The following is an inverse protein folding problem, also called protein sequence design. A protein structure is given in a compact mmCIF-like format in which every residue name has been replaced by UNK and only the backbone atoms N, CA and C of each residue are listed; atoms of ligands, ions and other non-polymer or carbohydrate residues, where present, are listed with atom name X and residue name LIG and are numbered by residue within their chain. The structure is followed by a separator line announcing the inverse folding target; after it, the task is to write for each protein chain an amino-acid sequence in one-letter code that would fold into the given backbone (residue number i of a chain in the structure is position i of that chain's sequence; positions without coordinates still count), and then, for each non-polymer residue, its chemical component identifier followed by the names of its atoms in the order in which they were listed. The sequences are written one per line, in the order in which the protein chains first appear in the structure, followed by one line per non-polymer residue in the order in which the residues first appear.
data_IF_954221074917
#
_entry.id   IF_954221074917
#
_cell.length_a   1.000
_cell.length_b   1.000
_cell.length_c   1.000
_cell.angle_alpha   90.00
_cell.angle_beta   90.00
_cell.angle_gamma   90.00
#
_symmetry.space_group_name_H-M   'P 1'
#
loop_
_entity.id
_entity.type
_entity.pdbx_description
1 polymer ?
#
# COMPACT_ATOMS: atom_id res chain seq x y z
N UNK A 1 10.66 31.42 6.32
CA UNK A 1 12.08 31.17 5.97
C UNK A 1 12.34 30.05 5.85
N UNK A 2 11.73 29.05 5.83
CA UNK A 2 12.69 27.32 6.08
C UNK A 2 13.67 27.85 5.03
N UNK A 3 15.26 28.10 5.84
CA UNK A 3 16.16 27.83 4.78
C UNK A 3 16.62 26.45 4.49
N UNK A 4 16.28 26.02 3.49
CA UNK A 4 17.39 24.72 3.20
C UNK A 4 18.62 25.17 2.47
N UNK A 5 19.73 25.47 3.42
CA UNK A 5 21.14 25.44 3.38
C UNK A 5 21.84 23.73 2.73
N UNK A 6 22.19 23.72 1.63
CA UNK A 6 23.30 23.21 1.95
C UNK A 6 23.19 22.12 2.47
N UNK A 7 23.01 20.40 2.11
CA UNK A 7 23.52 19.38 2.36
C UNK A 7 24.98 19.31 1.84
N UNK A 8 25.86 19.88 3.03
CA UNK A 8 27.66 19.25 2.91
C UNK A 8 27.80 17.87 2.60
N UNK A 9 28.17 17.48 1.15
CA UNK A 9 28.60 16.42 0.74
C UNK A 9 29.49 15.42 2.27
N UNK A 10 28.65 14.95 3.20
CA UNK A 10 29.30 14.19 4.67
C UNK A 10 30.49 13.03 3.55
N UNK A 11 31.95 14.01 3.60
CA UNK A 11 32.85 12.90 3.01
C UNK A 11 33.51 12.05 4.52
N UNK A 12 32.42 10.97 4.51
CA UNK A 12 32.92 10.28 5.62
C UNK A 12 34.85 9.49 4.85
N UNK A 13 35.13 10.51 6.16
CA UNK A 13 36.29 10.24 6.27
C UNK A 13 36.58 8.79 7.03
N UNK A 14 37.19 8.68 6.15
CA UNK A 14 37.94 6.97 6.39
C UNK A 14 38.52 7.35 8.31
N UNK A 15 38.25 6.81 9.18
CA UNK A 15 38.87 6.80 10.40
C UNK A 15 39.48 5.82 10.23
N UNK A 16 41.25 6.19 10.17
CA UNK A 16 42.21 5.00 10.50
C UNK A 16 41.95 4.06 11.92
N UNK A 17 41.03 3.62 12.89
CA UNK A 17 40.75 3.07 13.46
C UNK A 17 40.70 1.54 13.43
N UNK A 18 41.42 1.02 13.71
CA UNK A 18 41.58 -0.64 13.53
C UNK A 18 40.43 -1.23 13.13
N UNK A 19 40.27 -1.61 12.19
CA UNK A 19 38.87 -2.18 11.48
C UNK A 19 38.25 -3.50 12.64
N UNK A 20 37.36 -3.14 13.13
CA UNK A 20 36.68 -3.76 13.79
C UNK A 20 36.14 -5.17 13.14
N UNK A 21 36.26 -6.18 13.41
CA UNK A 21 35.64 -7.07 12.53
C UNK A 21 34.83 -7.64 12.30
N UNK A 22 33.57 -6.57 13.42
CA UNK A 22 31.98 -6.86 13.38
C UNK A 22 31.69 -6.44 12.18
N UNK A 23 32.57 -5.18 11.58
CA UNK A 23 31.92 -4.26 10.66
C UNK A 23 32.53 -5.04 9.27
N UNK A 24 32.95 -5.93 8.87
CA UNK A 24 33.60 -6.58 7.83
C UNK A 24 32.46 -7.05 7.47
N UNK A 25 31.21 -7.82 8.08
CA UNK A 25 30.02 -8.44 7.26
C UNK A 25 29.11 -7.09 6.48
N UNK A 26 28.91 -5.94 6.65
CA UNK A 26 28.67 -4.65 6.19
C UNK A 26 29.14 -4.56 5.16
N UNK A 27 30.22 -4.30 5.27
CA UNK A 27 31.33 -3.81 4.46
C UNK A 27 31.36 -4.81 3.01
N UNK A 28 31.44 -6.03 3.40
CA UNK A 28 31.53 -7.05 2.51
C UNK A 28 29.87 -7.27 1.56
N UNK A 29 28.58 -6.91 2.52
CA UNK A 29 27.19 -6.80 1.73
C UNK A 29 27.43 -5.46 0.98
N UNK A 30 27.93 -4.29 1.23
CA UNK A 30 27.96 -3.52 0.56
C UNK A 30 29.01 -3.06 -0.78
N UNK A 31 29.75 -4.06 -0.76
CA UNK A 31 30.59 -4.13 -1.65
C UNK A 31 30.05 -5.14 -2.79
N UNK A 32 29.11 -6.19 -2.29
CA UNK A 32 28.49 -6.74 -2.97
C UNK A 32 27.33 -6.66 -3.54
N UNK A 33 26.28 -5.56 -3.08
CA UNK A 33 25.30 -4.77 -3.64
C UNK A 33 25.99 -3.54 -4.60
N UNK A 34 26.99 -3.19 -4.58
CA UNK A 34 27.76 -2.38 -5.26
C UNK A 34 27.98 -2.99 -7.20
N UNK A 35 28.95 -4.74 -6.41
CA UNK A 35 29.60 -5.25 -7.52
C UNK A 35 27.98 -5.87 -8.92
N UNK A 36 26.93 -5.99 -7.99
CA UNK A 36 25.55 -6.78 -8.47
C UNK A 36 24.69 -5.60 -8.66
N UNK A 37 25.10 -4.33 -9.01
CA UNK A 37 23.94 -3.14 -9.45
C UNK A 37 22.99 -2.73 -8.30
N UNK A 38 23.01 -3.71 -7.55
CA UNK A 38 21.53 -3.52 -6.42
C UNK A 38 21.92 -2.29 -5.52
N UNK A 39 23.10 -1.34 -5.43
CA UNK A 39 22.93 -0.48 -4.15
C UNK A 39 22.43 0.68 -4.52
N UNK A 40 21.40 0.77 -3.81
CA UNK A 40 20.33 1.93 -3.85
C UNK A 40 21.14 3.25 -2.81
N UNK A 41 20.44 4.64 -4.05
CA UNK A 41 20.57 5.77 -3.92
C UNK A 41 19.84 6.39 -3.59
N UNK A 42 19.19 7.16 -3.04
CA UNK A 42 18.21 8.48 -2.61
C UNK A 42 18.27 9.56 -3.37
N UNK A 43 17.79 10.40 -4.43
CA UNK A 43 17.38 11.07 -5.06
C UNK A 43 16.14 12.08 -4.26
N UNK A 44 16.83 13.44 -3.78
CA UNK A 44 15.99 14.54 -3.57
C UNK A 44 15.21 15.14 -4.36
N UNK A 45 13.75 15.19 -4.18
CA UNK A 45 12.51 15.81 -5.12
C UNK A 45 12.67 17.28 -4.33
N UNK A 46 12.95 18.55 -4.73
CA UNK A 46 12.88 19.77 -4.86
C UNK A 46 12.00 20.57 -4.95
N UNK A 47 10.62 19.85 -5.78
CA UNK A 47 9.26 20.95 -5.92
C UNK A 47 8.10 20.02 -5.21
N UNK A 48 6.74 19.80 -5.26
CA UNK A 48 5.87 19.29 -5.10
C UNK A 48 5.84 18.21 -5.97
N UNK A 49 4.85 16.89 -5.59
CA UNK A 49 5.23 15.48 -6.03
C UNK A 49 3.89 15.92 -7.04
N UNK A 50 4.24 15.90 -8.32
CA UNK A 50 3.18 16.42 -9.22
C UNK A 50 3.15 15.23 -10.56
N UNK A 51 3.34 15.62 -11.88
CA UNK A 51 3.57 15.12 -13.19
C UNK A 51 5.21 15.57 -13.74
N UNK A 52 5.31 16.73 -13.11
CA UNK A 52 6.99 17.03 -13.38
C UNK A 52 7.19 17.18 -12.12
N UNK A 53 8.36 17.17 -11.56
CA UNK A 53 9.30 17.58 -10.65
C UNK A 53 10.66 18.13 -10.58
N UNK A 54 11.41 18.66 -9.63
CA UNK A 54 12.61 19.46 -9.85
C UNK A 54 13.65 18.33 -9.24
N UNK A 55 14.50 17.73 -9.69
CA UNK A 55 15.66 17.47 -9.32
C UNK A 55 17.24 17.83 -9.18
N UNK A 56 17.84 17.97 -8.49
CA UNK A 56 19.68 18.61 -8.91
C UNK A 56 19.48 20.24 -9.61
N UNK A 57 18.15 21.11 -9.19
CA UNK A 57 17.97 21.82 -10.32
C UNK A 57 17.54 21.72 -11.81
N UNK A 58 16.84 20.66 -12.19
CA UNK A 58 16.52 20.14 -13.32
C UNK A 58 15.22 19.58 -13.33
N UNK A 59 13.80 20.14 -14.17
CA UNK A 59 12.73 19.69 -14.24
C UNK A 59 12.88 18.15 -14.95
N UNK A 60 12.27 17.23 -14.54
CA UNK A 60 11.99 16.28 -15.07
C UNK A 60 10.20 15.88 -14.97
N UNK A 61 9.82 14.35 -16.10
CA UNK A 61 8.52 14.22 -16.21
C UNK A 61 8.82 12.62 -15.29
N UNK A 62 7.82 12.79 -13.76
CA UNK A 62 7.81 12.08 -13.17
C UNK A 62 7.07 10.40 -13.52
N UNK A 63 7.19 9.58 -13.81
CA UNK A 63 6.81 8.33 -14.31
C UNK A 63 6.51 7.55 -13.34
N UNK A 64 6.92 7.38 -12.28
CA UNK A 64 7.53 6.43 -11.74
C UNK A 64 6.32 6.96 -9.92
N UNK A 65 6.06 7.88 -9.79
CA UNK A 65 4.79 8.40 -8.53
C UNK A 65 3.93 7.44 -8.54
N UNK A 66 3.68 7.13 -7.47
CA UNK A 66 1.87 6.14 -6.71
C UNK A 66 1.20 7.23 -6.54
N UNK A 67 1.77 8.57 -6.43
CA UNK A 67 0.64 9.69 -6.74
C UNK A 67 -0.70 9.80 -7.44
N UNK A 68 -1.12 8.48 -7.95
CA UNK A 68 -2.20 8.01 -9.61
C UNK A 68 -3.07 9.19 -10.00
N UNK A 69 -3.51 9.87 -8.99
CA UNK A 69 -4.45 11.21 -9.45
C UNK A 69 -4.44 12.25 -9.18
N UNK A 70 -2.82 12.42 -9.46
CA UNK A 70 -2.04 13.92 -8.91
C UNK A 70 -2.90 14.61 -7.92
N UNK A 71 -3.16 13.99 -6.09
CA UNK A 71 -3.63 15.43 -5.46
C UNK A 71 -3.44 15.00 -4.26
N UNK A 72 -2.24 14.80 -4.04
CA UNK A 72 -0.85 15.05 -3.21
C UNK A 72 -0.95 16.20 -3.02
N UNK A 73 -0.88 16.94 -3.91
CA UNK A 73 -0.70 18.59 -3.33
C UNK A 73 -1.82 19.32 -3.30
N UNK A 74 -3.37 18.40 -4.07
CA UNK A 74 -4.70 19.41 -4.01
C UNK A 74 -5.17 20.53 -2.46
N UNK A 75 -5.73 21.65 -3.54
CA UNK A 75 -5.57 22.94 -2.10
C UNK A 75 -6.94 22.48 -1.21
N UNK A 76 -7.77 21.33 -1.65
CA UNK A 76 -8.48 21.15 -0.10
C UNK A 76 -7.97 19.94 0.88
N UNK A 77 -6.70 19.51 0.32
CA UNK A 77 -5.97 19.05 1.40
C UNK A 77 -5.06 19.79 2.18
N UNK A 78 -4.23 20.47 1.31
CA UNK A 78 -3.74 21.84 1.88
C UNK A 78 -4.17 22.79 2.66
N UNK A 79 -5.58 22.75 3.47
CA UNK A 79 -6.61 23.61 3.68
C UNK A 79 -6.96 22.80 4.43
N UNK A 80 -7.40 21.40 4.06
CA UNK A 80 -7.50 20.10 6.13
C UNK A 80 -6.02 20.25 7.05
N UNK A 81 -5.33 20.31 6.03
CA UNK A 81 -3.55 20.35 6.93
C UNK A 81 -3.77 21.88 7.67
N UNK A 82 -3.99 22.78 7.00
CA UNK A 82 -4.10 23.91 7.65
C UNK A 82 -4.67 23.92 9.31
N UNK A 83 -5.77 23.47 9.17
CA UNK A 83 -7.12 23.67 9.89
C UNK A 83 -6.52 22.86 11.11
N UNK A 84 -6.01 21.87 10.92
CA UNK A 84 -5.80 20.52 11.54
C UNK A 84 -4.58 20.96 12.33
N UNK A 85 -3.55 21.69 11.41
CA UNK A 85 -2.16 22.12 12.55
C UNK A 85 -3.06 22.97 13.70
N UNK A 86 -4.15 24.08 12.52
CA UNK A 86 -4.40 25.10 14.02
C UNK A 86 -4.99 24.70 15.12
N UNK A 87 -6.07 23.66 14.78
CA UNK A 87 -6.93 22.81 16.12
C UNK A 87 -6.08 22.36 17.05
N UNK A 88 -5.22 21.10 16.41
CA UNK A 88 -4.66 19.88 17.38
C UNK A 88 -3.47 19.96 17.42
N UNK A 89 -2.32 21.02 16.57
CA UNK A 89 -1.55 20.84 16.87
C UNK A 89 -0.60 19.87 15.82
N UNK A 90 0.44 19.45 15.67
CA UNK A 90 1.21 18.56 14.83
C UNK A 90 0.92 17.14 15.10
N UNK A 91 1.81 16.56 16.48
CA UNK A 91 1.57 15.29 16.71
C UNK A 91 0.48 14.61 17.57
N UNK A 92 -0.07 13.59 17.69
CA UNK A 92 -0.50 12.66 18.48
C UNK A 92 -0.28 12.73 20.22
N UNK A 93 0.74 12.65 20.40
CA UNK A 93 1.44 12.47 21.79
C UNK A 93 1.32 11.31 22.54
N UNK A 94 0.18 10.15 21.66
CA UNK A 94 0.45 8.74 21.95
C UNK A 94 0.14 7.83 21.17
N UNK A 95 -0.59 6.37 21.58
CA UNK A 95 -0.97 5.17 20.70
C UNK A 95 -2.56 5.66 20.86
N UNK A 96 -3.20 5.28 19.93
CA UNK A 96 -4.68 5.19 19.79
C UNK A 96 -5.61 4.33 20.62
N UNK A 97 -5.33 3.91 21.41
CA UNK A 97 -5.61 3.22 23.01
C UNK A 97 -5.13 3.87 23.93
N UNK A 98 -4.45 5.37 24.01
CA UNK A 98 -4.29 5.90 25.11
C UNK A 98 -4.61 7.54 24.86
N UNK A 99 -3.53 8.24 24.12
CA UNK A 99 -4.02 9.80 24.22
C UNK A 99 -3.93 10.32 23.03
N UNK A 100 -3.43 9.17 21.83
CA UNK A 100 -3.41 9.87 20.51
C UNK A 100 -4.59 9.95 19.39
N UNK A 101 -5.90 9.58 20.35
CA UNK A 101 -6.97 9.34 19.17
C UNK A 101 -8.04 10.65 19.16
N UNK A 102 -8.06 11.17 18.34
CA UNK A 102 -9.02 12.21 18.03
C UNK A 102 -9.88 12.58 17.27
N UNK A 103 -11.07 13.07 17.19
CA UNK A 103 -12.63 12.95 16.44
C UNK A 103 -11.65 13.05 15.35
N UNK A 104 -10.85 13.70 14.61
CA UNK A 104 -10.22 13.25 12.68
C UNK A 104 -10.40 12.00 12.97
N UNK A 105 -9.25 11.09 13.71
CA UNK A 105 -9.26 10.06 13.67
C UNK A 105 -10.57 8.68 13.27
N UNK A 106 -11.86 8.98 14.37
CA UNK A 106 -12.90 8.16 14.37
C UNK A 106 -13.73 8.80 12.81
N UNK A 107 -13.38 9.90 12.16
CA UNK A 107 -14.09 10.42 11.32
C UNK A 107 -13.60 9.82 9.98
N UNK A 108 -12.10 9.42 9.68
CA UNK A 108 -11.69 9.54 8.62
C UNK A 108 -12.30 7.91 8.61
N UNK A 109 -11.83 6.82 9.27
CA UNK A 109 -12.19 5.65 9.86
C UNK A 109 -13.75 4.93 9.02
N UNK A 110 -14.68 6.16 10.09
CA UNK A 110 -16.12 6.08 9.79
C UNK A 110 -16.26 6.53 7.70
N UNK A 111 -15.02 7.54 7.41
CA UNK A 111 -15.50 7.82 6.26
C UNK A 111 -14.40 6.70 5.09
N UNK A 112 -13.61 5.78 5.41
CA UNK A 112 -13.18 4.56 4.76
C UNK A 112 -14.24 3.71 4.92
N UNK A 113 -15.00 3.72 5.94
CA UNK A 113 -15.81 2.40 5.73
C UNK A 113 -16.65 2.65 4.82
N UNK A 114 -17.52 3.80 5.31
CA UNK A 114 -18.60 3.99 4.07
C UNK A 114 -18.16 4.23 2.49
N UNK A 115 -16.59 4.67 2.04
CA UNK A 115 -16.30 4.75 0.98
C UNK A 115 -16.35 3.21 0.39
N UNK A 116 -15.65 2.10 1.26
CA UNK A 116 -15.73 0.48 0.64
C UNK A 116 -16.61 -0.09 0.99
N UNK A 117 -17.81 0.68 1.37
CA UNK A 117 -19.22 -0.18 1.91
C UNK A 117 -18.55 -1.09 2.85
N UNK A 118 -18.64 -0.91 3.99
CA UNK A 118 -18.08 -1.74 4.61
C UNK A 118 -18.90 -1.60 6.52
N UNK A 119 -18.44 -2.28 7.37
CA UNK A 119 -19.40 -2.59 8.72
C UNK A 119 -18.28 -1.41 9.31
N UNK A 120 -16.84 -1.47 8.85
CA UNK A 120 -16.30 -0.89 9.85
C UNK A 120 -14.84 -0.87 9.60
N UNK A 121 -13.72 0.16 9.84
CA UNK A 121 -12.64 0.37 9.47
C UNK A 121 -11.49 0.91 10.26
N UNK A 122 -10.03 0.77 9.73
CA UNK A 122 -9.20 0.63 11.01
C UNK A 122 -7.85 1.23 10.48
N UNK A 123 -7.12 2.36 11.15
CA UNK A 123 -6.16 3.06 10.00
C UNK A 123 -4.69 2.79 11.16
N UNK A 124 -3.74 1.91 9.95
CA UNK A 124 -2.33 1.79 10.73
C UNK A 124 -1.60 3.17 10.02
N UNK A 125 -0.18 3.10 10.59
CA UNK A 125 1.14 4.37 10.46
C UNK A 125 0.86 4.56 9.02
N UNK A 126 0.73 3.28 8.07
CA UNK A 126 1.70 2.53 7.11
C UNK A 126 0.78 1.21 6.60
N UNK A 127 0.89 1.10 4.62
CA UNK A 127 -0.21 -0.06 4.49
C UNK A 127 0.97 -1.46 5.02
N UNK A 128 2.65 -1.06 4.47
CA UNK A 128 2.89 -2.08 5.34
C UNK A 128 2.62 -2.90 7.05
N UNK A 129 2.47 -1.84 7.67
CA UNK A 129 2.15 -1.87 9.06
C UNK A 129 1.28 -2.48 9.18
N UNK A 130 -0.22 -2.48 8.19
CA UNK A 130 -1.28 -2.54 8.22
C UNK A 130 -1.92 -4.39 7.90
N UNK A 131 -0.86 -4.39 6.29
CA UNK A 131 -0.40 -6.05 6.18
C UNK A 131 0.01 -6.73 7.01
N UNK A 132 1.26 -6.16 7.81
CA UNK A 132 2.15 -7.18 8.81
C UNK A 132 0.87 -7.38 10.31
N UNK A 133 0.80 -6.20 10.41
CA UNK A 133 -0.41 -6.54 11.64
C UNK A 133 -1.99 -7.11 11.53
N UNK A 134 -2.54 -6.93 10.82
CA UNK A 134 -3.56 -7.86 10.45
C UNK A 134 -3.05 -9.21 10.43
N UNK A 135 -1.93 -9.69 9.24
CA UNK A 135 -2.14 -10.79 9.15
C UNK A 135 -1.17 -11.99 10.23
N UNK A 136 -0.42 -11.06 11.26
CA UNK A 136 0.09 -12.16 12.26
C UNK A 136 -1.22 -12.04 13.51
N UNK A 137 -2.25 -11.03 13.27
CA UNK A 137 -3.52 -11.12 14.51
C UNK A 137 -4.46 -12.17 13.95
N UNK A 138 -4.71 -12.45 12.47
CA UNK A 138 -5.40 -13.02 12.27
C UNK A 138 -4.99 -14.64 11.82
N UNK A 139 -3.78 -15.28 11.86
CA UNK A 139 -3.42 -16.25 11.99
C UNK A 139 -2.05 -16.28 12.70
N UNK A 140 -1.98 -17.65 13.67
CA UNK A 140 -0.58 -18.10 14.11
C UNK A 140 -0.24 -19.67 13.92
N UNK A 141 0.45 -19.83 15.14
CA UNK A 141 0.92 -21.54 14.38
C UNK A 141 -0.03 -22.27 14.98
N UNK A 142 -0.21 -23.15 13.19
CA UNK A 142 -1.63 -24.38 13.77
C UNK A 142 -2.61 -23.93 12.59
N UNK A 143 -2.69 -22.50 12.48
CA UNK A 143 -3.64 -21.87 11.11
C UNK A 143 -2.57 -22.14 9.49
N UNK A 144 -3.32 -21.95 8.81
CA UNK A 144 -2.67 -21.81 7.34
C UNK A 144 -2.87 -20.76 6.52
N UNK A 145 -1.99 -20.06 6.01
CA UNK A 145 -2.04 -18.90 5.14
C UNK A 145 -1.56 -19.63 3.76
N UNK A 146 -2.82 -19.09 2.95
CA UNK A 146 -2.42 -19.53 1.09
C UNK A 146 -2.04 -17.75 0.61
N UNK A 147 -0.41 -17.80 0.14
CA UNK A 147 -0.62 -16.43 -0.30
C UNK A 147 -0.15 -16.25 -1.70
N UNK A 148 -0.20 -15.78 -2.69
CA UNK A 148 -0.08 -15.38 -4.13
C UNK A 148 1.61 -15.46 -4.05
N UNK A 149 2.29 -16.06 -5.08
CA UNK A 149 3.98 -15.64 -5.24
C UNK A 149 4.40 -14.25 -5.32
N UNK A 150 3.08 -13.55 -5.94
CA UNK A 150 4.12 -12.46 -6.53
C UNK A 150 3.66 -11.33 -4.80
N UNK A 151 2.81 -11.79 -4.54
CA UNK A 151 2.47 -10.85 -3.16
C UNK A 151 3.42 -9.85 -2.76
N UNK A 152 2.57 -8.15 -2.34
CA UNK A 152 4.01 -7.82 -1.92
C UNK A 152 5.00 -8.16 -1.04
N UNK A 153 6.12 -7.54 -0.25
CA UNK A 153 6.53 -8.13 0.51
C UNK A 153 5.90 -7.82 2.30
N UNK A 154 5.51 -6.59 2.40
CA UNK A 154 4.29 -6.87 3.63
C UNK A 154 3.50 -7.82 3.70
N UNK A 155 3.18 -8.31 3.15
CA UNK A 155 2.59 -9.63 3.00
C UNK A 155 3.12 -10.65 3.72
N UNK A 156 3.85 -10.73 2.74
CA UNK A 156 5.34 -12.38 2.89
C UNK A 156 5.83 -12.16 4.55
N UNK A 157 5.97 -10.46 4.82
CA UNK A 157 6.73 -10.47 6.24
C UNK A 157 5.36 -10.44 7.40
N UNK A 158 4.02 -10.44 6.89
CA UNK A 158 3.10 -10.77 7.57
C UNK A 158 2.95 -12.44 8.04
N UNK A 159 2.72 -12.66 6.92
CA UNK A 159 2.49 -14.52 6.86
C UNK A 159 4.07 -15.07 7.74
N UNK A 160 4.96 -14.32 7.48
CA UNK A 160 6.22 -14.99 8.26
C UNK A 160 6.11 -14.82 9.90
N UNK A 161 5.98 -13.55 9.84
CA UNK A 161 5.64 -13.39 11.41
C UNK A 161 4.56 -13.96 12.56
N UNK A 162 3.57 -14.30 11.60
CA UNK A 162 2.45 -15.66 12.01
C UNK A 162 2.51 -16.40 13.31
N UNK A 163 3.37 -17.23 12.04
CA UNK A 163 4.16 -18.59 12.65
C UNK A 163 3.30 -19.56 11.93
N UNK A 164 2.30 -19.21 11.35
CA UNK A 164 1.21 -19.91 10.24
C UNK A 164 2.27 -20.65 9.50
N UNK A 165 1.26 -22.11 8.86
CA UNK A 165 1.89 -22.93 7.94
C UNK A 165 1.42 -21.88 6.49
N UNK A 166 2.93 -21.54 5.78
CA UNK A 166 2.37 -20.79 4.67
C UNK A 166 2.43 -21.53 2.99
N UNK A 167 1.53 -21.29 2.43
CA UNK A 167 1.25 -22.45 1.36
C UNK A 167 1.54 -21.01 0.04
N UNK A 168 2.45 -21.24 -0.62
CA UNK A 168 2.40 -20.16 -1.88
C UNK A 168 1.76 -21.14 -3.02
N UNK A 169 0.34 -20.31 -4.14
CA UNK A 169 -0.09 -20.29 -5.00
C UNK A 169 0.63 -19.77 -5.85
N UNK A 170 0.75 -20.38 -7.46
CA UNK A 170 0.92 -19.88 -8.32
C UNK A 170 0.58 -18.17 -8.67
N UNK A 171 0.95 -17.36 -9.10
CA UNK A 171 1.13 -16.20 -9.68
C UNK A 171 -1.20 -16.31 -10.37
N UNK A 172 -2.26 -15.85 -9.51
CA UNK A 172 -3.48 -15.14 -10.37
C UNK A 172 -3.72 -16.86 -10.64
N UNK A 173 -3.14 -17.97 -10.18
CA UNK A 173 -3.69 -19.05 -10.59
C UNK A 173 -4.67 -20.06 -9.81
N UNK A 174 -6.13 -19.31 -10.16
CA UNK A 174 -7.21 -19.84 -9.05
C UNK A 174 -6.86 -22.00 -9.58
N UNK A 175 -6.75 -22.17 -10.07
CA UNK A 175 -6.75 -23.92 -10.49
C UNK A 175 -5.71 -24.31 -9.37
N UNK A 176 -4.41 -24.16 -9.29
CA UNK A 176 -3.49 -24.47 -8.36
C UNK A 176 -3.54 -23.66 -6.77
N UNK A 177 -4.73 -22.49 -6.81
CA UNK A 177 -4.97 -22.22 -5.59
C UNK A 177 -6.14 -23.71 -4.91
N UNK A 178 -7.29 -23.65 -5.80
CA UNK A 178 -7.47 -24.93 -5.52
C UNK A 178 -7.12 -26.21 -5.18
N UNK A 179 -5.89 -26.43 -6.04
CA UNK A 179 -5.00 -27.44 -5.94
C UNK A 179 -4.49 -27.71 -4.53
N UNK A 180 -4.21 -26.80 -3.78
CA UNK A 180 -2.96 -26.08 -2.87
C UNK A 180 -4.20 -26.21 -1.72
N UNK A 181 -5.19 -25.48 -1.57
CA UNK A 181 -6.02 -26.18 -0.73
C UNK A 181 -6.58 -27.38 -0.09
N UNK A 182 -6.70 -28.22 -0.60
CA UNK A 182 -6.99 -29.66 -1.17
C UNK A 182 -6.08 -30.34 -0.68
N UNK A 183 -4.32 -30.29 -0.84
CA UNK A 183 -3.50 -30.69 -0.74
C UNK A 183 -3.13 -30.42 1.12
N UNK A 184 -3.94 -29.14 1.55
CA UNK A 184 -3.47 -28.72 2.38
C UNK A 184 -4.75 -28.55 3.42
N UNK A 185 -5.55 -29.36 3.78
CA UNK A 185 -6.58 -29.20 4.28
C UNK A 185 -5.88 -28.51 6.14
N UNK A 186 -7.01 -27.51 5.94
CA UNK A 186 -6.77 -26.31 7.39
C UNK A 186 -8.01 -26.37 8.25
N UNK A 187 -8.10 -26.37 9.66
CA UNK A 187 -9.55 -25.79 10.06
C UNK A 187 -9.66 -24.69 10.38
N UNK A 188 -8.40 -23.80 10.31
CA UNK A 188 -8.10 -22.27 10.11
C UNK A 188 -7.74 -21.46 9.44
N UNK A 189 -7.65 -21.17 8.07
CA UNK A 189 -6.78 -19.94 7.45
C UNK A 189 -7.62 -18.45 6.81
N UNK A 190 -6.45 -18.37 5.96
CA UNK A 190 -6.69 -17.04 5.43
C UNK A 190 -6.10 -17.44 3.89
N UNK A 191 -6.62 -16.83 2.78
CA UNK A 191 -6.17 -16.84 1.59
C UNK A 191 -6.09 -15.19 1.19
N UNK A 192 -5.04 -15.04 0.79
CA UNK A 192 -4.37 -13.40 1.01
C UNK A 192 -3.24 -13.32 -0.56
N UNK A 193 -4.08 -11.72 -1.08
CA UNK A 193 -3.48 -11.29 -2.65
C UNK A 193 -3.85 -10.04 -2.41
N UNK A 194 -2.73 -9.52 -3.41
CA UNK A 194 -2.86 -8.09 -3.61
C UNK A 194 -4.15 -8.31 -5.07
N UNK A 195 -4.59 -7.29 -4.91
CA UNK A 195 -5.77 -6.90 -5.56
C UNK A 195 -5.51 -6.54 -7.31
N UNK A 196 -3.96 -5.27 -7.41
CA UNK A 196 -3.59 -4.77 -8.69
C UNK A 196 -1.59 -5.22 -7.96
N UNK A 197 -1.37 -6.24 -9.15
CA UNK A 197 -0.02 -6.43 -8.26
C UNK A 197 1.07 -5.35 -9.15
N UNK A 198 1.81 -4.83 -8.04
CA UNK A 198 3.12 -3.51 -8.23
C UNK A 198 4.02 -3.64 -9.30
N UNK A 199 4.19 -4.60 -9.75
CA UNK A 199 5.15 -4.91 -10.78
C UNK A 199 4.52 -5.12 -12.13
N UNK A 200 3.58 -5.98 -12.19
CA UNK A 200 3.06 -6.51 -13.46
C UNK A 200 1.76 -5.84 -13.76
N UNK A 201 1.28 -5.17 -12.72
CA UNK A 201 -0.26 -4.25 -13.15
C UNK A 201 -1.41 -5.13 -13.45
N UNK A 202 -1.18 -6.27 -13.12
CA UNK A 202 -2.47 -7.25 -13.92
C UNK A 202 -3.20 -7.12 -12.93
N UNK A 203 -4.79 -7.86 -12.40
CA UNK A 203 -5.81 -7.77 -11.40
C UNK A 203 -6.54 -8.99 -10.93
N UNK A 204 -6.37 -9.30 -10.34
CA UNK A 204 -6.87 -10.38 -9.02
C UNK A 204 -8.29 -10.90 -9.88
N UNK A 205 -8.51 -12.15 -10.28
CA UNK A 205 -9.39 -12.61 -10.26
C UNK A 205 -10.31 -12.73 -9.57
N UNK A 206 -11.26 -11.55 -8.61
CA UNK A 206 -12.01 -11.68 -7.51
C UNK A 206 -13.27 -12.48 -7.27
N UNK A 207 -13.78 -12.78 -8.56
CA UNK A 207 -14.68 -13.98 -8.54
C UNK A 207 -14.62 -14.91 -8.05
N UNK A 208 -13.79 -15.71 -8.96
CA UNK A 208 -13.41 -17.16 -8.31
C UNK A 208 -12.58 -17.12 -7.08
N UNK A 209 -11.76 -15.99 -6.84
CA UNK A 209 -11.43 -16.04 -5.53
C UNK A 209 -12.12 -16.61 -4.28
N UNK A 210 -13.06 -15.49 -4.13
CA UNK A 210 -14.50 -15.29 -2.97
C UNK A 210 -14.72 -16.68 -3.37
N UNK A 211 -14.90 -17.51 -4.60
CA UNK A 211 -15.90 -18.56 -4.29
C UNK A 211 -15.13 -19.68 -3.45
N UNK A 212 -13.73 -19.74 -3.64
CA UNK A 212 -12.82 -20.66 -3.31
C UNK A 212 -12.58 -20.32 -1.86
N UNK A 213 -12.79 -19.25 -1.20
CA UNK A 213 -12.44 -19.00 0.08
C UNK A 213 -13.57 -19.18 0.62
N UNK A 214 -15.17 -19.23 0.21
CA UNK A 214 -16.28 -19.58 0.94
C UNK A 214 -16.50 -20.97 0.74
N UNK A 215 -15.58 -21.84 -0.25
CA UNK A 215 -16.18 -22.85 -0.21
C UNK A 215 -15.21 -24.21 0.38
N UNK A 216 -14.15 -22.93 1.17
CA UNK A 216 -13.54 -23.82 1.89
C UNK A 216 -13.44 -23.33 3.52
N UNK A 217 -14.29 -22.34 3.63
CA UNK A 217 -14.75 -21.27 4.83
C UNK A 217 -13.02 -20.61 5.54
N UNK A 218 -12.48 -19.97 4.11
CA UNK A 218 -11.27 -19.52 4.63
C UNK A 218 -11.44 -18.03 4.52
N UNK A 219 -10.55 -17.23 5.60
CA UNK A 219 -10.81 -15.69 5.38
C UNK A 219 -10.21 -15.23 3.89
N UNK A 220 -10.86 -14.21 3.31
CA UNK A 220 -10.51 -13.59 2.22
C UNK A 220 -9.70 -12.31 2.56
N UNK A 221 -8.37 -11.90 2.05
CA UNK A 221 -8.03 -10.90 2.45
C UNK A 221 -7.42 -10.45 1.09
N UNK A 222 -7.18 -9.26 0.74
CA UNK A 222 -7.44 -8.44 -0.49
C UNK A 222 -6.26 -7.07 -0.04
N UNK A 223 -5.28 -7.18 -0.52
CA UNK A 223 -4.47 -5.63 -0.75
C UNK A 223 -5.08 -4.91 -1.90
N UNK A 224 -5.68 -3.88 -1.38
CA UNK A 224 -6.18 -2.53 -2.69
C UNK A 224 -5.18 -1.40 -2.68
N UNK A 225 -3.86 -1.14 -2.55
CA UNK A 225 -2.82 -0.28 -2.36
C UNK A 225 -2.88 0.01 -3.69
N UNK A 226 -2.97 -0.90 -4.82
CA UNK A 226 -2.95 -0.10 -6.20
C UNK A 226 -4.13 -0.57 -7.13
N UNK A 227 -5.37 -0.69 -6.11
CA UNK A 227 -6.54 -0.78 -6.74
C UNK A 227 -7.76 0.34 -6.45
N UNK A 228 -7.55 0.75 -5.56
CA UNK A 228 -8.46 2.14 -4.87
C UNK A 228 -7.97 3.37 -5.79
N UNK A 229 -8.67 4.15 -6.12
CA UNK A 229 -8.59 5.15 -7.07
C UNK A 229 -8.32 5.14 -8.44
N UNK A 230 -7.75 4.07 -8.98
CA UNK A 230 -7.22 3.49 -10.29
C UNK A 230 -8.37 2.44 -11.02
N UNK A 231 -8.54 1.44 -10.20
CA UNK A 231 -9.57 0.59 -11.08
C UNK A 231 -11.49 0.70 -10.88
N UNK A 232 -12.11 0.21 -11.70
CA UNK A 232 -13.50 0.82 -11.22
C UNK A 232 -13.74 2.02 -11.93
N UNK A 233 -15.39 1.88 -12.13
CA UNK A 233 -16.27 3.50 -12.82
C UNK A 233 -15.40 4.59 -12.48
N UNK A 234 -15.56 4.49 -10.58
CA UNK A 234 -15.82 5.73 -10.30
C UNK A 234 -14.23 5.51 -8.94
N UNK A 235 -13.41 4.37 -9.07
CA UNK A 235 -12.25 4.14 -8.82
C UNK A 235 -12.77 3.73 -7.19
N UNK A 236 -13.56 2.80 -6.57
CA UNK A 236 -13.57 1.83 -5.90
C UNK A 236 -13.16 1.00 -5.88
N UNK A 237 -12.17 0.53 -6.33
CA UNK A 237 -11.01 -0.66 -6.70
C UNK A 237 -11.60 -1.99 -7.11
N UNK A 238 -11.26 -3.17 -6.57
CA UNK A 238 -11.81 -4.54 -7.25
C UNK A 238 -12.70 -4.88 -7.46
N UNK A 239 -13.60 -4.34 -5.86
CA UNK A 239 -15.06 -5.10 -6.26
C UNK A 239 -16.01 -4.65 -7.22
N UNK A 240 -16.17 -2.99 -7.59
CA UNK A 240 -16.41 -2.07 -8.54
C UNK A 240 -15.92 -2.63 -9.67
N UNK A 241 -14.46 -3.24 -9.85
CA UNK A 241 -14.52 -3.21 -11.20
C UNK A 241 -15.12 -4.68 -12.02
N UNK A 242 -14.82 -5.81 -11.01
CA UNK A 242 -15.62 -6.84 -10.99
C UNK A 242 -17.41 -7.09 -11.32
N UNK A 243 -18.03 -5.72 -10.76
CA UNK A 243 -19.43 -5.52 -10.19
C UNK A 243 -19.43 -6.90 -9.27
N UNK A 244 -18.72 -6.97 -8.16
CA UNK A 244 -18.55 -7.78 -7.39
C UNK A 244 -19.72 -7.55 -6.36
N UNK A 245 -20.40 -8.17 -6.05
CA UNK A 245 -21.90 -7.75 -4.81
C UNK A 245 -21.01 -8.10 -3.32
N UNK A 246 -20.32 -9.30 -3.30
CA UNK A 246 -19.68 -9.93 -2.28
C UNK A 246 -18.59 -8.97 -1.45
N UNK A 247 -18.68 -9.08 0.13
CA UNK A 247 -17.40 -8.55 0.47
C UNK A 247 -16.74 -9.27 0.65
N UNK A 248 -15.55 -8.43 0.26
CA UNK A 248 -14.22 -9.36 0.93
C UNK A 248 -14.16 -8.75 2.45
N UNK A 249 -13.83 -10.41 3.01
CA UNK A 249 -13.62 -10.08 4.91
C UNK A 249 -12.60 -9.24 5.31
N UNK A 250 -11.36 -8.93 4.63
CA UNK A 250 -10.26 -8.41 5.06
C UNK A 250 -9.93 -7.75 4.05
N UNK A 251 -10.35 -6.15 3.67
CA UNK A 251 -10.42 -5.48 2.73
C UNK A 251 -9.00 -4.17 3.57
N UNK A 252 -7.62 -4.47 2.89
CA UNK A 252 -6.69 -3.40 3.10
C UNK A 252 -6.42 -2.67 2.02
N UNK A 253 -6.00 -1.41 2.68
CA UNK A 253 -5.53 -0.26 1.36
C UNK A 253 -4.90 0.66 2.16
N UNK A 254 -4.13 1.26 1.24
CA UNK A 254 -3.38 2.29 1.76
C UNK A 254 -3.70 4.03 1.43
N UNK A 255 -3.07 4.94 2.04
CA UNK A 255 -3.93 6.40 1.79
C UNK A 255 -2.60 6.75 1.43
N UNK A 256 -1.54 6.28 1.04
CA UNK A 256 -0.36 7.03 0.36
C UNK A 256 0.35 6.97 -0.80
N UNK A 257 -1.16 6.83 -1.40
CA UNK A 257 -1.10 6.28 -2.92
C UNK A 257 -1.94 7.19 -3.90
N UNK A 258 -3.15 6.79 -4.31
CA UNK A 258 -4.38 7.47 -5.29
C UNK A 258 -4.81 8.68 -3.96
N UNK A 259 -4.72 8.77 -2.68
CA UNK A 259 -5.63 9.39 -2.14
C UNK A 259 -4.09 10.68 -1.58
N UNK A 260 -3.47 10.31 -1.82
CA UNK A 260 -2.73 11.49 -2.03
C UNK A 260 -2.02 12.03 -0.34
N UNK A 261 -2.25 10.84 1.04
CA UNK A 261 -1.66 10.95 1.85
C UNK A 261 -0.72 10.20 2.97
N UNK A 262 -0.83 9.61 3.86
CA UNK A 262 -0.14 8.85 4.76
C UNK A 262 -1.27 7.85 5.13
N UNK A 263 -0.05 6.44 5.09
CA UNK A 263 -1.01 5.56 6.16
C UNK A 263 -1.88 4.19 5.58
N UNK A 264 -2.13 3.33 6.12
CA UNK A 264 -3.05 2.48 5.60
C UNK A 264 -4.20 1.73 6.30
N UNK A 265 -4.96 1.14 5.74
CA UNK A 265 -6.54 0.72 6.34
C UNK A 265 -6.73 -0.54 5.95
N UNK A 266 -7.24 -1.15 7.53
CA UNK A 266 -8.33 -2.44 6.74
C UNK A 266 -9.62 -1.88 7.34
N UNK A 267 -10.67 -2.72 6.27
CA UNK A 267 -11.49 -2.66 6.19
C UNK A 267 -12.74 -3.76 6.48
N UNK A 268 -14.04 -4.15 6.55
CA UNK A 268 -14.25 -5.36 7.01
C UNK A 268 -15.84 -5.38 7.77
N UNK A 269 -16.34 -6.15 8.48
CA UNK A 269 -16.87 -6.20 9.02
C UNK A 269 -16.85 -5.65 10.52
N UNK A 270 -17.85 -5.20 11.32
CA UNK A 270 -17.36 -4.45 12.78
C UNK A 270 -17.04 -5.34 13.26
N UNK A 271 -16.95 -7.02 13.78
CA UNK A 271 -16.42 -7.64 14.37
C UNK A 271 -14.85 -8.07 14.42
N UNK A 272 -14.81 -7.37 12.75
CA UNK A 272 -13.04 -7.63 12.15
C UNK A 272 -12.57 -6.54 13.05
N UNK A 273 -13.10 -5.19 13.05
CA UNK A 273 -12.01 -4.30 13.22
C UNK A 273 -12.28 -4.19 14.84
N UNK A 274 -13.30 -4.48 15.44
CA UNK A 274 -13.19 -4.53 17.04
C UNK A 274 -11.65 -5.66 17.32
N UNK A 275 -11.85 -6.91 16.32
CA UNK A 275 -10.79 -7.96 16.85
C UNK A 275 -9.21 -6.89 16.77
N UNK A 276 -9.40 -6.44 15.45
CA UNK A 276 -7.65 -6.02 15.11
C UNK A 276 -7.74 -5.04 15.91
N UNK A 277 -8.04 -3.87 16.51
CA UNK A 277 -8.32 -3.14 17.65
C UNK A 277 -7.20 -3.60 19.13
N UNK A 278 -7.77 -4.87 19.57
CA UNK A 278 -7.48 -5.57 20.38
C UNK A 278 -6.29 -6.23 20.27
N UNK A 279 -5.99 -6.95 19.11
CA UNK A 279 -5.20 -7.75 18.49
C UNK A 279 -3.47 -7.88 17.74
N UNK A 280 -4.27 -6.39 17.30
CA UNK A 280 -2.85 -6.16 16.09
C UNK A 280 -1.79 -5.18 16.97
N UNK A 281 -0.79 -5.73 16.98
CA UNK A 281 0.40 -5.31 17.63
C UNK A 281 0.63 -4.32 17.05
N UNK A 282 0.52 -4.13 15.84
CA UNK A 282 1.49 -2.48 14.90
C UNK A 282 -0.09 -1.58 15.10
N UNK A 283 -1.00 -1.89 15.46
CA UNK A 283 -1.84 -0.74 15.81
C UNK A 283 -1.25 -0.66 17.74
N UNK A 284 -1.92 -1.58 18.47
CA UNK A 284 -1.74 -1.11 20.01
C UNK A 284 -0.35 -0.50 20.26
N UNK A 285 1.07 -1.02 19.71
CA UNK A 285 1.95 -0.59 20.23
C UNK A 285 3.02 0.76 19.18
N UNK A 286 1.90 1.06 18.55
CA UNK A 286 2.64 2.01 17.38
C UNK A 286 1.81 3.57 18.09
N UNK A 287 2.46 4.29 18.04
CA UNK A 287 2.19 5.92 18.08
C UNK A 287 1.10 6.44 17.08
N UNK A 288 0.07 6.71 17.13
CA UNK A 288 -0.52 7.08 16.36
C UNK A 288 -0.45 7.97 14.93
N UNK A 289 -0.86 8.35 13.88
CA UNK A 289 -0.70 9.17 12.91
C UNK A 289 -1.16 10.65 13.06
N UNK A 290 -0.82 11.59 12.86
CA UNK A 290 -0.36 12.88 13.38
C UNK A 290 -2.10 13.14 13.12
N UNK A 291 -2.90 14.05 14.12
CA UNK A 291 -4.29 14.76 13.40
C UNK A 291 -4.47 15.46 12.29
N UNK A 292 -3.35 16.36 11.66
CA UNK A 292 -3.14 16.54 10.52
C UNK A 292 -2.59 15.71 9.20
N UNK A 293 -2.05 14.49 9.31
CA UNK A 293 -1.98 13.50 8.72
C UNK A 293 -3.77 12.48 8.04
N UNK A 294 -4.46 12.64 9.35
CA UNK A 294 -5.96 12.21 9.38
C UNK A 294 -7.02 12.75 8.40
N UNK A 295 -6.67 14.75 8.48
CA UNK A 295 -7.39 15.59 8.08
C UNK A 295 -6.66 15.56 6.39
N UNK A 296 -5.81 14.89 6.18
CA UNK A 296 -5.11 15.05 4.91
C UNK A 296 -5.78 13.95 4.31
N UNK A 297 -5.42 12.74 4.74
CA UNK A 297 -6.48 11.65 4.44
C UNK A 297 -8.02 11.25 3.78
N UNK A 298 -8.74 12.42 5.05
CA UNK A 298 -10.13 12.64 5.10
C UNK A 298 -10.36 13.27 3.62
N UNK A 299 -9.52 14.77 3.74
CA UNK A 299 -9.39 15.21 2.81
C UNK A 299 -9.19 14.79 1.17
N UNK A 300 -8.52 13.80 0.88
CA UNK A 300 -7.75 12.99 0.37
C UNK A 300 -8.83 12.16 -0.63
N UNK A 301 -9.70 11.23 0.29
CA UNK A 301 -11.10 10.46 0.32
C UNK A 301 -12.54 11.54 -0.72
N UNK A 302 -12.35 12.42 -0.08
CA UNK A 302 -13.73 13.47 -0.43
C UNK A 302 -13.06 14.34 -1.78
N UNK A 303 -11.74 14.25 -1.73
CA UNK A 303 -11.95 14.83 -3.45
C UNK A 303 -11.81 13.54 -4.45
N UNK A 304 -11.59 12.46 -4.12
CA UNK A 304 -11.95 11.27 -4.92
C UNK A 304 -13.19 10.74 -5.02
N UNK A 305 -13.73 10.86 -4.30
CA UNK A 305 -15.65 11.24 -4.32
C UNK A 305 -16.01 12.32 -5.61
N UNK A 306 -16.08 13.18 -4.74
CA UNK A 306 -16.24 14.64 -5.87
C UNK A 306 -15.80 14.45 -7.22
N UNK A 307 -14.62 13.95 -7.82
CA UNK A 307 -13.51 14.26 -8.71
C UNK A 307 -13.32 12.80 -9.22
N UNK A 308 -14.81 11.99 -9.79
CA UNK A 308 -14.71 10.88 -10.16
C UNK A 308 -13.49 10.63 -11.42
N UNK A 309 -13.96 12.07 -12.47
CA UNK A 309 -13.03 12.35 -13.81
C UNK A 309 -11.84 12.18 -13.66
N UNK A 310 -11.56 12.32 -12.11
CA UNK A 310 -9.58 12.14 -12.43
C UNK A 310 -9.54 10.26 -12.71
N UNK A 311 -10.31 9.58 -11.87
CA UNK A 311 -10.18 8.14 -12.40
C UNK A 311 -10.55 7.55 -14.11
N UNK A 312 -11.30 8.40 -14.52
CA UNK A 312 -11.50 8.46 -15.68
C UNK A 312 -10.24 8.98 -16.67
N UNK A 313 -9.78 10.19 -16.27
CA UNK A 313 -8.48 10.53 -16.84
C UNK A 313 -7.73 9.79 -16.87
N UNK A 314 -7.19 9.00 -15.70
CA UNK A 314 -6.03 8.33 -15.31
C UNK A 314 -6.47 6.99 -16.54
N UNK A 315 -7.44 6.52 -16.75
CA UNK A 315 -7.58 5.03 -17.55
C UNK A 315 -7.82 5.38 -18.65
N UNK A 316 -7.92 6.49 -19.08
CA UNK A 316 -8.09 6.89 -20.42
C UNK A 316 -5.95 7.15 -21.42
N UNK A 317 -5.57 7.90 -20.09
CA UNK A 317 -3.98 8.41 -20.04
C UNK A 317 -2.72 6.94 -20.39
N UNK A 318 -3.79 5.68 -19.45
CA UNK A 318 -3.05 4.21 -19.80
C UNK A 318 -3.35 3.97 -21.02
N UNK A 319 -4.58 3.74 -21.57
CA UNK A 319 -5.28 3.27 -22.94
C UNK A 319 -4.01 3.96 -23.69
N UNK A 320 -4.18 5.60 -23.81
CA UNK A 320 -3.10 6.72 -24.79
C UNK A 320 -1.88 6.19 -24.61
N UNK A 321 -1.15 5.80 -23.64
CA UNK A 321 0.11 5.88 -23.30
C UNK A 321 0.68 4.25 -23.98
N UNK A 322 -0.32 2.80 -23.58
CA UNK A 322 -0.06 1.75 -24.40
C UNK A 322 -0.02 1.68 -26.08
N UNK A 323 -1.16 2.85 -26.32
CA UNK A 323 -1.33 2.40 -27.82
C UNK A 323 0.26 2.92 -28.27
N UNK A 324 0.42 4.51 -27.99
CA UNK A 324 1.43 5.21 -28.11
C UNK A 324 2.90 3.83 -28.05
N UNK A 325 3.10 2.96 -26.93
CA UNK A 325 4.75 2.35 -27.05
C UNK A 325 4.01 1.30 -28.07
N UNK A 326 3.05 0.83 -28.45
CA UNK A 326 2.53 -0.24 -29.34
C UNK A 326 3.06 0.70 -30.68
N UNK A 327 3.09 1.62 -31.01
CA UNK A 327 3.50 2.17 -32.24
C UNK A 327 4.67 2.45 -32.66
N UNK A 328 5.36 2.10 -31.44
CA UNK A 328 7.39 2.03 -31.24
C UNK A 328 7.85 0.86 -30.96
N UNK A 329 7.16 -0.20 -31.12
CA UNK A 329 7.06 -1.34 -31.73
C UNK A 329 7.77 -1.95 -29.75
N UNK A 330 7.35 -1.17 -28.69
CA UNK A 330 6.96 -1.56 -27.48
C UNK A 330 5.86 -2.33 -27.20
N UNK A 331 6.04 -3.43 -26.75
CA UNK A 331 4.35 -4.05 -25.87
C UNK A 331 4.48 -3.94 -24.83
N UNK A 332 3.91 -3.31 -24.54
CA UNK A 332 3.02 -2.52 -23.05
C UNK A 332 1.75 -3.12 -23.54
N UNK A 333 0.92 -3.35 -22.20
CA UNK A 333 -0.42 -4.01 -22.20
C UNK A 333 -0.61 -3.75 -20.81
N UNK A 334 -1.73 -2.64 -20.23
CA UNK A 334 -2.50 -2.31 -18.83
C UNK A 334 -3.53 -2.12 -18.94
N UNK A 335 -4.23 -2.49 -17.80
CA UNK A 335 -5.80 -1.79 -17.39
C UNK A 335 -5.19 -0.98 -15.72
N UNK A 336 -4.43 -0.93 -15.78
CA UNK A 336 -4.18 -0.15 -14.24
C UNK A 336 -3.27 1.05 -14.78
N UNK A 337 -3.09 1.56 -13.52
CA UNK A 337 -1.70 2.95 -13.53
C UNK A 337 -0.55 2.26 -13.96
N UNK A 338 -0.28 0.31 -13.68
CA UNK A 338 1.29 0.60 -13.71
C UNK A 338 1.01 -0.38 -15.05
N UNK A 339 2.38 0.09 -15.78
CA UNK A 339 2.57 0.17 -17.24
C UNK A 339 4.61 -0.77 -17.51
N UNK A 340 4.48 -2.04 -17.02
CA UNK A 340 5.85 -2.28 -17.07
C UNK A 340 6.28 -2.63 -18.60
N UNK A 341 7.35 -1.73 -18.30
CA UNK A 341 8.82 -1.62 -19.76
C UNK A 341 9.53 -2.77 -19.62
N UNK A 342 9.37 -4.10 -20.16
CA UNK A 342 10.26 -5.21 -20.11
C UNK A 342 11.72 -4.57 -20.80
N UNK A 343 12.34 -4.62 -20.15
CA UNK A 343 14.35 -3.92 -20.88
C UNK A 343 15.05 -5.02 -20.60
N UNK A 344 14.90 -6.51 -19.65
CA UNK A 344 16.10 -7.48 -19.56
C UNK A 344 16.53 -6.93 -17.99
N UNK A 345 17.16 -7.62 -17.75
CA UNK A 345 18.10 -7.58 -16.81
C UNK A 345 18.67 -6.35 -16.23
N UNK A 346 19.26 -5.80 -14.66
CA UNK A 346 19.97 -4.45 -14.54
C UNK A 346 21.16 -4.67 -14.65
#
# INVERSE_FOLDING_TARGET
HVIVRNVQKNVYQKSDAGKSQKWDRIDKALVSLKENHLFRTMKAIESAQSSHVTVDGKDYVLMASNNYLDIASHPSIKSAVMEATSRYGFGSGGSRLTTGNTVVHNTLENKIASYKETGAAIVFNTGYVANVATISAMVNKGDTVFSDELNHASIIDGCRLSKAKIITYAHNDMDDLRRKIRENPCENGIVVSDAVFSMDGDILKLPEFLDICEENQLFSMVDEAHSTGVIGETGHGIREYWHEKRQVDILMGTLSKSIGGEGGYVAGETRLIEYLRNMARGFIFSTSLSPVTMAANLAGIEVLEKETARVTNLQHNVKYFCAQLQRYGINAKSETAIIPVMIGDE
#
